data_IF_523455078021
#
_entry.id   IF_523455078021
#
_cell.length_a   1.000
_cell.length_b   1.000
_cell.length_c   1.000
_cell.angle_alpha   90.00
_cell.angle_beta   90.00
_cell.angle_gamma   90.00
#
_symmetry.space_group_name_H-M   'P 1'
#
loop_
_entity.id
_entity.type
_entity.pdbx_description
1 polymer ?
#
# COMPACT_ATOMS: atom_id res chain seq x y z
N UNK A 1 -6.51 2.15 23.81
CA UNK A 1 -7.29 0.91 23.21
C UNK A 1 -7.57 1.16 21.61
N UNK A 2 -7.67 2.60 21.24
CA UNK A 2 -7.48 3.13 19.55
C UNK A 2 -6.54 2.53 18.52
N UNK A 3 -4.91 2.66 19.03
CA UNK A 3 -3.73 1.91 18.67
C UNK A 3 -3.69 1.17 18.16
N UNK A 4 -4.12 0.08 19.06
CA UNK A 4 -3.83 -1.62 19.08
C UNK A 4 -5.00 -1.73 18.13
N UNK A 5 -6.27 -1.60 18.29
CA UNK A 5 -7.36 -1.79 17.20
C UNK A 5 -7.24 -1.18 15.88
N UNK A 6 -6.78 -0.07 15.46
CA UNK A 6 -5.92 0.21 13.78
C UNK A 6 -5.02 -0.61 13.43
N UNK A 7 -4.17 -1.34 14.54
CA UNK A 7 -2.80 -1.61 13.95
C UNK A 7 -3.66 -3.35 13.65
N UNK A 8 -4.20 -4.05 14.76
CA UNK A 8 -4.92 -5.23 14.31
C UNK A 8 -5.95 -5.06 13.04
N UNK A 9 -6.68 -4.28 12.74
CA UNK A 9 -7.80 -3.64 11.24
C UNK A 9 -6.71 -3.59 10.44
N UNK A 10 -5.24 -2.87 10.13
CA UNK A 10 -4.34 -2.31 9.08
C UNK A 10 -3.60 -4.32 8.72
N UNK A 11 -3.65 -4.59 9.88
CA UNK A 11 -2.81 -6.10 9.63
C UNK A 11 -3.75 -7.04 7.97
N UNK A 12 -5.05 -7.74 9.19
CA UNK A 12 -6.14 -7.81 8.71
C UNK A 12 -6.35 -7.37 7.18
N UNK A 13 -6.53 -6.40 7.35
CA UNK A 13 -6.94 -5.92 5.46
C UNK A 13 -5.34 -6.36 4.98
N UNK A 14 -4.70 -5.45 5.05
CA UNK A 14 -3.27 -5.85 4.57
C UNK A 14 -2.98 -7.25 4.23
N UNK A 15 -3.20 -8.93 4.91
CA UNK A 15 -2.98 -9.98 5.01
C UNK A 15 -4.27 -10.29 3.80
N UNK A 16 -5.60 -9.77 4.41
CA UNK A 16 -6.58 -10.19 3.13
C UNK A 16 -6.08 -9.63 1.37
N UNK A 17 -5.90 -8.43 1.16
CA UNK A 17 -5.49 -8.11 -0.01
C UNK A 17 -3.93 -8.65 -0.60
N UNK A 18 -3.38 -8.91 0.42
CA UNK A 18 -1.94 -9.67 0.03
C UNK A 18 -2.19 -11.26 -0.47
N UNK A 19 -2.77 -11.47 0.04
CA UNK A 19 -3.46 -12.87 0.60
C UNK A 19 -4.26 -13.16 -1.74
N UNK A 20 -4.91 -11.86 -1.19
CA UNK A 20 -5.71 -12.11 -2.96
C UNK A 20 -4.94 -12.15 -3.78
N UNK A 21 -3.74 -10.94 -4.20
CA UNK A 21 -2.79 -11.18 -5.11
C UNK A 21 -1.84 -12.27 -5.13
N UNK A 22 -2.17 -13.34 -3.68
CA UNK A 22 -1.07 -14.52 -3.62
C UNK A 22 -1.03 -15.51 -4.51
N UNK A 23 -2.58 -15.49 -4.47
CA UNK A 23 -3.77 -17.00 -4.55
C UNK A 23 -3.84 -17.34 -6.30
N UNK A 24 -2.83 -18.42 -6.20
CA UNK A 24 -2.69 -19.01 -7.42
C UNK A 24 -3.49 -20.07 -7.80
N UNK A 25 -4.23 -20.73 -6.59
CA UNK A 25 -5.00 -21.53 -6.75
C UNK A 25 -6.52 -21.45 -6.78
N UNK A 26 -6.76 -20.37 -6.36
CA UNK A 26 -8.21 -19.67 -6.69
C UNK A 26 -8.97 -20.26 -5.66
N UNK A 27 -8.51 -20.19 -4.70
CA UNK A 27 -9.24 -20.74 -3.15
C UNK A 27 -10.00 -19.68 -2.55
N UNK A 28 -9.53 -18.36 -2.73
CA UNK A 28 -10.62 -17.21 -2.13
C UNK A 28 -11.97 -17.43 -2.84
N UNK A 29 -13.19 -16.79 -2.39
CA UNK A 29 -14.39 -17.54 -2.64
C UNK A 29 -14.86 -15.43 -3.77
N UNK A 30 -15.23 -15.40 -4.62
CA UNK A 30 -15.73 -14.39 -5.70
C UNK A 30 -16.16 -13.53 -4.81
N UNK A 31 -16.87 -13.26 -3.57
CA UNK A 31 -16.79 -12.40 -2.22
C UNK A 31 -15.26 -11.45 -2.31
N UNK A 32 -14.15 -11.91 -2.40
CA UNK A 32 -13.19 -11.64 -2.12
C UNK A 32 -12.75 -10.40 -3.11
N UNK A 33 -13.45 -10.49 -4.12
CA UNK A 33 -12.61 -9.72 -5.20
C UNK A 33 -13.72 -7.92 -4.76
N UNK A 34 -14.42 -8.14 -4.50
CA UNK A 34 -15.39 -6.56 -3.90
C UNK A 34 -14.30 -6.25 -3.13
N UNK A 35 -13.43 -6.86 -2.17
CA UNK A 35 -12.07 -6.07 -1.43
C UNK A 35 -11.59 -5.38 -2.84
N UNK A 36 -11.20 -5.41 -3.98
CA UNK A 36 -10.79 -4.76 -4.28
C UNK A 36 -11.38 -3.07 -4.82
N UNK A 37 -12.28 -3.50 -4.92
CA UNK A 37 -12.90 -2.57 -5.26
C UNK A 37 -13.67 -1.06 -4.25
N UNK A 38 -13.22 -1.73 -2.75
CA UNK A 38 -12.96 -0.49 -1.87
C UNK A 38 -12.35 0.69 -2.08
N UNK A 39 -11.12 -0.22 -2.56
CA UNK A 39 -9.96 0.75 -2.71
C UNK A 39 -10.23 2.25 -3.98
N UNK A 40 -9.66 2.97 -3.46
CA UNK A 40 -9.57 4.50 -4.41
C UNK A 40 -10.46 4.31 -5.57
N UNK A 41 -9.07 4.16 -6.18
CA UNK A 41 -9.10 4.62 -7.29
C UNK A 41 -9.76 3.31 -8.39
N UNK A 42 -9.52 1.83 -7.70
CA UNK A 42 -10.75 1.11 -8.28
C UNK A 42 -11.75 1.09 -8.49
N UNK A 43 -12.81 1.82 -7.05
CA UNK A 43 -14.14 2.72 -6.91
C UNK A 43 -14.13 3.71 -8.08
N UNK A 44 -13.17 4.16 -8.64
CA UNK A 44 -13.24 5.64 -8.93
C UNK A 44 -13.12 4.87 -10.48
N UNK A 45 -12.55 4.22 -10.89
CA UNK A 45 -12.91 3.50 -12.58
C UNK A 45 -13.94 2.71 -12.62
N UNK A 46 -14.55 2.47 -11.73
CA UNK A 46 -15.75 1.83 -12.08
C UNK A 46 -17.30 2.51 -11.65
N UNK A 47 -17.11 3.86 -10.90
CA UNK A 47 -17.95 5.00 -10.79
C UNK A 47 -19.03 4.49 -9.81
N UNK A 48 -18.06 3.78 -8.56
CA UNK A 48 -18.81 3.23 -7.83
C UNK A 48 -19.05 4.24 -6.94
N UNK A 49 -19.96 5.76 -6.64
CA UNK A 49 -20.23 7.00 -5.89
C UNK A 49 -20.82 6.55 -4.60
N UNK A 50 -21.24 5.42 -4.32
CA UNK A 50 -21.42 5.10 -2.50
C UNK A 50 -20.17 4.79 -1.92
N UNK A 51 -19.07 4.09 -2.36
CA UNK A 51 -17.99 4.01 -2.09
C UNK A 51 -16.87 4.56 -1.89
N UNK A 52 -16.85 5.40 -3.16
CA UNK A 52 -16.03 6.87 -3.18
C UNK A 52 -16.61 7.94 -2.32
N UNK A 53 -18.21 8.00 -1.96
CA UNK A 53 -18.86 9.10 -0.82
C UNK A 53 -18.47 8.00 0.49
N UNK A 54 -18.48 7.38 0.75
CA UNK A 54 -18.00 6.71 2.27
C UNK A 54 -16.67 6.59 2.40
N UNK A 55 -15.66 6.44 1.85
CA UNK A 55 -14.20 6.92 2.01
C UNK A 55 -13.74 8.57 2.17
N UNK A 56 -14.73 9.65 1.16
CA UNK A 56 -14.76 10.71 1.21
C UNK A 56 -15.17 11.25 2.97
N UNK A 57 -16.08 10.66 2.97
CA UNK A 57 -17.03 10.58 4.57
C UNK A 57 -15.84 10.50 5.68
N UNK A 58 -15.39 9.19 5.79
CA UNK A 58 -14.44 8.53 6.77
C UNK A 58 -13.36 9.39 6.58
N UNK A 59 -12.67 10.37 5.73
CA UNK A 59 -11.81 11.35 5.62
C UNK A 59 -12.02 12.21 6.22
N UNK A 60 -13.21 12.83 5.93
CA UNK A 60 -13.74 14.19 6.73
C UNK A 60 -14.20 14.41 8.07
N UNK A 61 -14.47 13.06 8.39
CA UNK A 61 -14.45 12.39 9.84
C UNK A 61 -13.31 12.31 10.76
N UNK A 62 -12.43 11.42 10.09
CA UNK A 62 -11.05 10.55 10.69
C UNK A 62 -10.03 11.76 10.41
N UNK A 63 -10.01 12.05 9.19
CA UNK A 63 -8.54 12.44 8.41
C UNK A 63 -8.00 11.47 7.35
N UNK A 64 -6.50 11.17 7.46
CA UNK A 64 -5.91 9.97 6.32
C UNK A 64 -6.39 8.50 6.87
N UNK A 65 -7.07 8.14 7.63
CA UNK A 65 -6.93 6.72 7.91
C UNK A 65 -6.76 6.10 7.68
N UNK A 66 -7.81 6.12 5.98
CA UNK A 66 -7.89 5.36 4.58
C UNK A 66 -6.03 4.91 4.52
N UNK A 67 -5.33 5.84 4.75
CA UNK A 67 -4.05 5.43 4.27
C UNK A 67 -3.16 4.81 4.80
N UNK A 68 -3.42 4.26 6.02
CA UNK A 68 -3.06 4.08 7.38
C UNK A 68 -3.63 2.58 7.79
N UNK A 69 -4.85 2.29 7.45
CA UNK A 69 -5.22 1.16 7.94
C UNK A 69 -6.11 0.34 6.35
N UNK A 70 -6.59 1.02 5.04
CA UNK A 70 -7.42 0.21 4.09
C UNK A 70 -5.98 0.06 3.21
N UNK A 71 -5.48 0.99 3.35
CA UNK A 71 -4.60 1.23 1.49
C UNK A 71 -3.24 0.19 2.03
N UNK A 72 -3.11 -0.78 1.26
CA UNK A 72 -1.73 -1.59 1.25
C UNK A 72 -0.35 -1.04 1.17
N UNK A 73 -0.33 -0.35 -0.09
CA UNK A 73 0.86 0.47 -0.08
C UNK A 73 1.54 1.20 1.41
N UNK A 74 0.32 1.77 1.99
CA UNK A 74 0.55 2.72 3.05
C UNK A 74 0.93 1.13 4.05
N UNK A 75 0.42 0.58 4.62
CA UNK A 75 0.70 -0.38 5.33
C UNK A 75 1.87 -0.81 5.37
N UNK A 76 2.23 -1.41 4.17
CA UNK A 76 3.70 -1.75 3.36
C UNK A 76 4.76 -0.65 3.72
N UNK A 77 4.87 0.40 3.49
CA UNK A 77 5.89 1.39 4.55
C UNK A 77 5.93 1.67 5.40
N UNK A 78 4.88 1.17 6.34
CA UNK A 78 4.68 1.11 7.55
C UNK A 78 5.90 0.04 8.62
N UNK A 79 5.58 -1.38 7.63
CA UNK A 79 5.67 -2.77 7.80
C UNK A 79 7.39 -2.01 7.63
N UNK A 80 8.00 -1.58 6.59
CA UNK A 80 9.71 -1.45 6.17
C UNK A 80 9.91 -0.27 7.26
N UNK A 81 9.19 0.58 7.37
CA UNK A 81 9.43 1.87 8.95
C UNK A 81 9.70 0.99 9.64
N UNK A 82 8.91 0.05 9.98
CA UNK A 82 9.22 -0.38 11.94
C UNK A 82 10.45 -1.56 11.48
N UNK A 83 10.30 -2.39 10.53
CA UNK A 83 11.77 -3.13 10.80
C UNK A 83 12.92 -1.99 10.59
N UNK A 84 13.02 -0.84 9.74
CA UNK A 84 14.32 -0.02 9.56
C UNK A 84 14.50 0.96 11.21
N UNK A 85 13.02 0.45 12.11
CA UNK A 85 13.52 1.28 13.43
C UNK A 85 14.22 0.15 13.94
N UNK A 86 13.95 -0.90 13.89
CA UNK A 86 13.59 -2.44 14.94
C UNK A 86 15.46 -2.31 14.74
N UNK A 87 16.01 -2.57 13.26
CA UNK A 87 17.05 -3.29 12.78
C UNK A 87 18.02 -1.47 13.08
N UNK A 88 18.08 -1.30 13.27
CA UNK A 88 18.91 0.01 13.60
C UNK A 88 19.97 0.19 15.05
N UNK A 89 21.16 0.04 15.09
CA UNK A 89 21.65 -0.12 16.02
C UNK A 89 21.81 1.36 17.58
N UNK A 90 21.31 2.60 17.00
CA UNK A 90 20.60 3.66 17.76
C UNK A 90 19.26 3.65 16.90
N UNK A 91 18.84 4.33 18.37
CA UNK A 91 16.97 4.67 18.29
C UNK A 91 16.87 5.80 16.97
N UNK A 92 16.66 5.01 15.87
CA UNK A 92 16.34 5.67 14.31
C UNK A 92 15.37 6.59 14.84
N UNK A 93 15.18 8.18 14.51
CA UNK A 93 14.53 9.16 14.21
C UNK A 93 14.11 9.32 12.97
N UNK A 94 13.21 9.86 12.19
CA UNK A 94 12.79 10.16 10.92
C UNK A 94 12.28 11.53 11.41
N UNK A 95 13.28 12.31 10.41
CA UNK A 95 13.59 13.58 10.58
C UNK A 95 12.03 13.87 9.88
N UNK A 96 10.96 14.95 10.49
CA UNK A 96 10.17 16.25 9.58
C UNK A 96 10.60 16.41 8.45
N UNK A 97 9.63 16.29 7.66
CA UNK A 97 10.23 16.53 6.28
C UNK A 97 8.95 17.22 5.75
N UNK A 98 8.88 18.56 5.27
CA UNK A 98 8.02 19.34 4.68
C UNK A 98 7.32 19.08 3.41
N UNK A 99 5.98 19.06 3.01
CA UNK A 99 5.76 18.13 2.00
C UNK A 99 5.66 19.17 0.54
N UNK A 100 6.73 18.74 -0.61
CA UNK A 100 6.86 19.48 -1.74
C UNK A 100 5.68 19.80 -2.45
N UNK A 101 5.12 20.89 -1.77
CA UNK A 101 3.52 21.15 -2.26
C UNK A 101 3.57 21.37 -4.06
N UNK A 102 5.06 21.61 -4.73
CA UNK A 102 4.86 21.66 -6.11
C UNK A 102 4.70 20.39 -6.84
N UNK A 103 5.69 19.58 -6.19
CA UNK A 103 5.84 18.22 -6.33
C UNK A 103 4.33 17.37 -6.51
N UNK A 104 3.67 17.66 -5.39
CA UNK A 104 2.34 16.91 -4.94
C UNK A 104 1.02 17.08 -5.79
N UNK A 105 1.23 18.89 -6.14
CA UNK A 105 -0.27 19.22 -6.96
C UNK A 105 0.64 19.33 -8.47
N UNK A 106 1.96 19.08 -8.97
CA UNK A 106 2.06 18.69 -9.95
C UNK A 106 1.42 17.32 -10.75
N UNK A 107 2.26 16.28 -9.73
CA UNK A 107 1.92 14.86 -10.12
C UNK A 107 0.74 14.15 -10.10
N UNK A 108 -0.45 15.59 -9.23
CA UNK A 108 -2.13 15.43 -8.78
C UNK A 108 -2.78 15.88 -10.39
N UNK A 109 -1.90 17.07 -10.45
CA UNK A 109 -2.60 17.01 -11.91
C UNK A 109 -2.45 16.81 -13.16
N UNK A 110 -1.34 16.35 -13.32
CA UNK A 110 -0.84 14.97 -14.23
C UNK A 110 -1.72 13.81 -14.15
N UNK A 111 -1.95 13.46 -13.16
CA UNK A 111 -2.50 12.01 -13.07
C UNK A 111 -4.26 12.42 -13.47
N UNK A 112 -4.70 13.78 -13.33
CA UNK A 112 -5.96 13.72 -13.55
C UNK A 112 -6.20 14.74 -14.81
N UNK A 113 -5.31 15.01 -15.98
CA UNK A 113 -4.82 14.98 -17.09
C UNK A 113 -4.91 13.70 -17.58
N UNK A 114 -3.82 12.96 -17.32
CA UNK A 114 -3.88 11.58 -17.63
C UNK A 114 -5.21 10.95 -17.79
N UNK A 115 -6.04 10.75 -16.37
CA UNK A 115 -7.50 10.16 -16.32
C UNK A 115 -8.52 10.35 -17.34
N UNK A 116 -8.75 12.33 -17.43
CA UNK A 116 -9.34 12.71 -17.97
C UNK A 116 -9.39 12.29 -20.01
N UNK A 117 -8.19 12.33 -20.07
CA UNK A 117 -7.87 11.48 -21.38
C UNK A 117 -7.38 10.31 -21.99
N UNK A 118 -7.75 9.15 -20.46
CA UNK A 118 -7.78 8.11 -20.96
C UNK A 118 -6.55 7.34 -21.16
N UNK A 119 -5.63 8.22 -20.39
CA UNK A 119 -3.86 7.41 -20.18
C UNK A 119 -4.07 6.46 -19.06
N UNK A 120 -4.59 5.44 -19.05
CA UNK A 120 -4.97 4.69 -17.40
C UNK A 120 -3.96 3.76 -17.18
N UNK A 121 -2.37 4.30 -18.15
CA UNK A 121 -1.32 3.47 -17.40
C UNK A 121 -0.14 4.61 -16.57
N UNK A 122 -0.64 5.87 -16.70
CA UNK A 122 -0.04 6.54 -16.22
C UNK A 122 -0.82 6.35 -14.40
N UNK A 123 -2.26 6.45 -14.56
CA UNK A 123 -2.58 6.07 -13.49
C UNK A 123 -2.16 4.63 -12.76
N UNK A 124 -2.03 3.85 -13.42
CA UNK A 124 -1.74 2.86 -13.16
C UNK A 124 -0.22 2.56 -12.11
N UNK A 125 0.34 3.06 -12.61
CA UNK A 125 1.76 3.23 -12.03
C UNK A 125 1.78 4.66 -10.83
N UNK A 126 1.48 5.15 -10.73
CA UNK A 126 1.16 6.11 -9.53
C UNK A 126 -0.19 5.63 -8.56
N UNK A 127 -0.66 5.24 -9.01
CA UNK A 127 -1.91 4.24 -7.88
C UNK A 127 -1.75 3.60 -6.93
N UNK A 128 -1.55 4.00 -5.72
CA UNK A 128 -1.06 2.91 -4.65
C UNK A 128 -1.71 1.47 -4.75
N UNK A 129 -2.46 1.27 -4.79
CA UNK A 129 -2.71 -0.40 -5.16
C UNK A 129 -2.91 -1.11 -6.28
N UNK A 130 -2.42 -0.56 -7.19
CA UNK A 130 -2.36 -1.13 -8.92
C UNK A 130 -0.48 -1.08 -8.35
N UNK A 131 0.13 -0.21 -7.86
CA UNK A 131 1.55 -0.27 -7.81
C UNK A 131 1.71 -1.21 -6.66
N UNK A 132 1.33 -1.75 -5.21
CA UNK A 132 1.53 -2.76 -4.70
C UNK A 132 0.81 -3.92 -5.24
N UNK A 133 -0.04 -4.44 -5.71
CA UNK A 133 -0.52 -5.26 -6.78
C UNK A 133 0.72 -5.72 -7.82
N UNK A 134 1.40 -4.58 -8.80
CA UNK A 134 2.60 -5.27 -9.23
C UNK A 134 3.40 -5.89 -8.72
N UNK A 135 3.96 -5.01 -7.44
CA UNK A 135 5.07 -5.67 -6.33
C UNK A 135 4.65 -7.20 -5.82
N UNK A 136 3.63 -7.40 -5.82
CA UNK A 136 2.98 -8.59 -5.06
C UNK A 136 3.15 -9.67 -5.95
N UNK A 137 2.59 -9.45 -7.18
CA UNK A 137 2.46 -10.11 -8.31
C UNK A 137 3.45 -11.06 -8.75
N UNK A 138 4.62 -10.02 -9.25
CA UNK A 138 5.75 -10.01 -9.87
C UNK A 138 6.91 -9.98 -9.03
N UNK A 139 6.77 -10.11 -7.68
CA UNK A 139 7.96 -9.98 -6.87
C UNK A 139 7.93 -11.31 -5.78
N UNK A 140 6.59 -11.40 -4.87
CA UNK A 140 6.07 -12.31 -4.09
C UNK A 140 5.56 -13.30 -4.76
N UNK A 141 4.80 -13.50 -5.69
CA UNK A 141 3.82 -14.57 -6.04
C UNK A 141 4.93 -15.29 -6.54
N UNK A 142 6.03 -15.18 -7.27
CA UNK A 142 7.03 -16.25 -7.50
C UNK A 142 8.29 -16.66 -6.71
N UNK A 143 7.92 -15.67 -4.89
CA UNK A 143 9.10 -16.27 -4.39
C UNK A 143 7.99 -17.67 -4.02
N UNK A 144 6.90 -16.89 -3.59
CA UNK A 144 5.88 -18.20 -2.68
C UNK A 144 5.84 -19.50 -3.74
N UNK A 145 5.75 -19.03 -4.91
CA UNK A 145 4.99 -20.52 -5.98
C UNK A 145 6.82 -21.56 -6.00
N UNK A 146 7.86 -20.49 -5.66
CA UNK A 146 9.02 -21.19 -5.55
C UNK A 146 8.80 -22.21 -4.03
N UNK A 147 8.75 -21.78 -3.03
CA UNK A 147 8.71 -21.74 -1.93
C UNK A 147 7.58 -23.37 -1.46
N UNK A 148 6.66 -23.17 -2.42
CA UNK A 148 5.67 -24.06 -2.65
C UNK A 148 5.94 -25.14 -3.24
N UNK A 149 6.65 -25.29 -3.73
CA UNK A 149 7.73 -26.29 -5.24
C UNK A 149 8.97 -26.91 -4.39
N UNK A 150 8.98 -26.01 -3.39
CA UNK A 150 9.83 -26.73 -2.58
C UNK A 150 9.75 -27.77 -1.67
N UNK A 151 8.47 -27.10 -0.93
CA UNK A 151 7.19 -27.79 -0.07
C UNK A 151 6.87 -28.93 -0.66
N UNK A 152 6.80 -29.21 -1.70
CA UNK A 152 5.98 -30.44 -2.60
C UNK A 152 7.05 -31.25 -2.70
N UNK A 153 8.50 -31.18 -3.17
CA UNK A 153 9.42 -31.63 -3.59
C UNK A 153 10.25 -32.56 -1.70
N UNK A 154 9.90 -31.56 -0.73
CA UNK A 154 10.16 -32.51 0.42
C UNK A 154 8.76 -33.05 0.81
N UNK A 155 8.01 -33.21 0.89
CA UNK A 155 6.82 -33.86 1.22
C UNK A 155 6.81 -35.16 0.19
N UNK A 156 6.63 -34.37 -1.44
CA UNK A 156 6.91 -35.68 -2.03
C UNK A 156 7.50 -36.98 -1.80
N UNK A 157 9.10 -36.70 -1.24
CA UNK A 157 10.24 -37.36 -0.32
C UNK A 157 9.29 -38.57 0.41
N UNK A 158 8.22 -38.25 1.07
CA UNK A 158 7.71 -39.34 2.21
C UNK A 158 6.41 -39.79 1.96
N UNK A 159 6.06 -39.52 0.40
CA UNK A 159 5.04 -40.12 -0.07
C UNK A 159 3.50 -39.25 0.47
N UNK A 160 3.96 -38.06 0.67
CA UNK A 160 2.85 -37.07 0.85
C UNK A 160 2.38 -36.02 -0.22
N UNK A 161 1.35 -35.82 -0.91
CA UNK A 161 1.12 -35.47 -2.13
C UNK A 161 -0.08 -34.40 -1.68
N UNK A 162 0.16 -33.72 -0.58
CA UNK A 162 -1.06 -32.45 -0.05
C UNK A 162 -0.57 -30.80 -1.08
N UNK A 163 0.58 -30.88 -1.65
CA UNK A 163 1.14 -30.11 -2.66
C UNK A 163 1.18 -30.23 -3.68
N UNK A 164 0.97 -29.40 -4.86
CA UNK A 164 1.49 -29.83 -6.38
C UNK A 164 2.23 -29.30 -6.85
N UNK A 165 2.52 -29.31 -8.06
CA UNK A 165 3.77 -28.49 -8.76
C UNK A 165 3.46 -27.23 -9.77
N UNK A 166 3.57 -26.41 -9.36
CA UNK A 166 3.38 -25.42 -9.17
C UNK A 166 4.27 -25.00 -10.84
N UNK A 167 3.76 -24.25 -11.89
CA UNK A 167 5.24 -23.67 -12.97
C UNK A 167 4.81 -22.06 -12.31
N UNK A 168 6.29 -21.80 -11.91
CA UNK A 168 6.70 -20.17 -11.33
C UNK A 168 6.90 -19.62 -12.84
N UNK A 169 5.77 -19.62 -14.42
CA UNK A 169 6.05 -18.52 -15.24
C UNK A 169 6.05 -16.88 -14.46
N UNK A 170 7.32 -16.41 -15.09
CA UNK A 170 6.75 -14.73 -15.24
C UNK A 170 5.91 -14.55 -15.83
N UNK A 171 4.86 -13.58 -16.18
CA UNK A 171 3.90 -13.09 -17.07
C UNK A 171 4.34 -12.38 -18.05
N UNK A 172 5.46 -11.42 -17.73
CA UNK A 172 6.43 -10.54 -18.85
C UNK A 172 7.56 -10.17 -17.95
N UNK A 173 9.19 -10.45 -18.49
CA UNK A 173 10.31 -9.43 -17.94
C UNK A 173 9.72 -8.27 -17.91
N UNK A 174 9.10 -7.31 -18.60
CA UNK A 174 8.92 -5.81 -18.59
C UNK A 174 7.80 -5.56 -17.18
N UNK A 175 6.96 -6.40 -16.90
CA UNK A 175 6.38 -6.79 -15.51
C UNK A 175 6.96 -6.78 -14.34
N UNK A 176 7.88 -7.75 -14.43
CA UNK A 176 8.52 -8.26 -13.89
C UNK A 176 9.76 -6.83 -13.33
N UNK A 177 10.53 -6.40 -14.32
CA UNK A 177 11.30 -5.21 -14.13
C UNK A 177 10.80 -4.23 -13.46
N UNK A 178 9.46 -3.62 -13.61
CA UNK A 178 8.74 -2.39 -13.03
C UNK A 178 8.33 -3.06 -11.67
N UNK A 179 8.00 -4.18 -11.59
CA UNK A 179 7.76 -4.75 -9.94
C UNK A 179 8.43 -4.41 -9.54
N UNK A 180 9.59 -5.10 -9.66
CA UNK A 180 10.76 -4.84 -8.84
C UNK A 180 11.83 -3.89 -8.40
N UNK A 181 11.67 -2.79 -9.77
CA UNK A 181 11.97 -1.34 -9.43
C UNK A 181 10.87 -0.57 -8.60
N UNK A 182 9.44 -0.40 -8.53
CA UNK A 182 8.51 -0.08 -7.80
C UNK A 182 9.10 -0.68 -6.26
N UNK A 183 9.52 -1.64 -6.47
CA UNK A 183 9.27 -2.70 -4.64
C UNK A 183 10.87 -1.89 -3.87
N UNK A 184 12.03 -1.56 -5.24
CA UNK A 184 13.17 -0.97 -4.17
C UNK A 184 12.91 0.47 -3.98
N UNK A 185 12.07 0.97 -5.10
CA UNK A 185 12.09 2.32 -4.57
C UNK A 185 11.52 2.86 -3.67
N UNK A 186 10.37 2.09 -3.84
CA UNK A 186 9.12 2.56 -2.47
C UNK A 186 9.92 1.92 -1.43
N UNK A 187 10.43 0.66 -1.43
CA UNK A 187 11.18 0.15 -0.14
C UNK A 187 12.28 0.92 0.73
N UNK A 188 13.34 1.42 -0.24
CA UNK A 188 14.21 2.23 0.15
C UNK A 188 13.70 3.94 0.66
N UNK A 189 12.53 4.19 0.47
CA UNK A 189 12.17 5.75 0.54
C UNK A 189 11.44 5.39 1.80
N UNK A 190 10.55 4.11 2.12
CA UNK A 190 10.27 3.96 3.22
C UNK A 190 11.47 3.45 4.34
N UNK A 191 12.57 2.72 4.04
CA UNK A 191 13.52 2.38 4.64
C UNK A 191 14.41 3.71 5.21
N UNK A 192 14.45 4.72 4.65
CA UNK A 192 15.18 5.84 5.00
C UNK A 192 14.40 7.29 5.18
N UNK A 193 12.86 7.61 4.80
CA UNK A 193 12.10 8.55 5.15
C UNK A 193 10.92 8.69 5.36
N UNK A 194 10.51 6.73 5.75
CA UNK A 194 9.44 6.75 6.32
C UNK A 194 8.26 6.94 5.19
N UNK A 195 6.70 7.55 5.08
CA UNK A 195 5.75 7.61 4.28
C UNK A 195 6.29 8.53 3.49
N UNK A 196 7.24 8.84 2.41
CA UNK A 196 7.18 10.00 1.80
C UNK A 196 6.79 9.68 0.57
N UNK A 197 6.84 8.54 0.33
CA UNK A 197 5.57 8.00 -1.13
C UNK A 197 4.49 8.94 -0.84
N UNK A 198 3.98 8.20 0.10
CA UNK A 198 2.63 8.44 0.51
C UNK A 198 2.29 9.94 0.35
N UNK A 199 3.20 10.91 0.97
CA UNK A 199 2.98 12.27 0.98
C UNK A 199 3.42 12.98 0.00
N UNK A 200 4.66 12.81 -0.62
CA UNK A 200 4.75 13.64 -2.39
C UNK A 200 4.31 13.52 -3.69
N UNK A 201 4.35 11.54 -3.74
CA UNK A 201 3.99 11.29 -4.84
C UNK A 201 2.22 10.83 -5.19
N UNK A 202 2.16 9.97 -4.04
CA UNK A 202 0.46 9.30 -4.21
C UNK A 202 -0.02 10.77 -4.42
N UNK A 203 -1.04 10.18 -5.80
CA UNK A 203 -2.26 11.57 -6.29
C UNK A 203 -3.31 10.95 -5.43
N UNK A 204 -3.66 9.69 -4.86
CA UNK A 204 -4.47 9.96 -3.97
C UNK A 204 -4.18 10.06 -2.30
N UNK A 205 -2.85 10.12 -1.93
CA UNK A 205 -2.25 10.35 -0.45
C UNK A 205 -2.57 11.90 -0.71
N UNK A 206 -2.61 12.90 -1.53
CA UNK A 206 -2.41 14.29 -1.92
C UNK A 206 -3.90 15.04 -1.96
N UNK A 207 -4.72 14.59 -2.60
CA UNK A 207 -6.26 14.07 -2.38
C UNK A 207 -7.00 14.38 -0.90
N UNK A 208 -6.40 13.05 -0.28
CA UNK A 208 -7.51 12.78 0.77
C UNK A 208 -6.53 13.45 2.18
N UNK A 209 -5.43 14.12 1.48
CA UNK A 209 -4.27 15.05 2.46
C UNK A 209 -5.08 16.20 2.36
N UNK A 210 -5.39 16.67 1.28
CA UNK A 210 -6.13 17.92 1.29
C UNK A 210 -7.12 18.05 1.90
N UNK A 211 -8.44 16.94 1.73
CA UNK A 211 -9.65 16.59 2.66
C UNK A 211 -9.27 16.69 4.04
N UNK A 212 -8.22 15.86 4.50
CA UNK A 212 -8.08 15.95 5.72
C UNK A 212 -7.83 17.09 6.45
N UNK A 213 -7.59 17.92 5.64
CA UNK A 213 -7.44 19.39 6.48
C UNK A 213 -8.58 19.98 7.14
N UNK A 214 -9.47 19.75 6.66
CA UNK A 214 -11.38 19.78 6.78
C UNK A 214 -11.71 18.71 7.88
N UNK A 215 -10.90 17.91 8.39
CA UNK A 215 -11.59 16.95 9.38
C UNK A 215 -11.84 16.97 10.76
N UNK A 216 -13.07 16.14 11.21
CA UNK A 216 -13.71 16.70 12.26
C UNK A 216 -12.60 16.29 13.18
N UNK A 217 -12.02 15.08 13.12
CA UNK A 217 -11.38 15.00 14.39
C UNK A 217 -9.99 14.89 13.90
N UNK A 218 -9.20 15.55 14.33
CA UNK A 218 -8.10 16.22 13.87
C UNK A 218 -7.03 16.08 14.74
N UNK A 219 -5.65 15.55 14.68
CA UNK A 219 -4.53 15.31 15.87
C UNK A 219 -3.97 16.94 16.08
N UNK A 220 -4.06 18.13 16.59
CA UNK A 220 -3.63 19.29 16.85
C UNK A 220 -2.17 18.70 17.82
N UNK A 221 -0.93 19.30 17.58
CA UNK A 221 -0.13 19.66 18.22
C UNK A 221 0.06 21.16 18.54
N UNK A 222 0.42 21.39 19.66
CA UNK A 222 0.50 22.15 20.65
C UNK A 222 2.07 22.42 20.47
N UNK A 223 2.23 23.58 19.92
CA UNK A 223 3.40 24.20 19.45
C UNK A 223 4.89 24.51 20.56
N UNK A 224 3.91 25.27 21.53
CA UNK A 224 4.75 25.73 22.87
C UNK A 224 4.92 24.56 23.87
N UNK A 225 4.24 23.18 23.73
CA UNK A 225 4.55 21.79 24.76
C UNK A 225 5.46 21.05 23.93
N UNK A 226 5.97 21.29 22.67
CA UNK A 226 6.58 20.56 21.59
C UNK A 226 7.65 20.61 22.38
N UNK A 227 8.48 19.16 22.61
CA UNK A 227 9.82 18.79 22.45
C UNK A 227 10.69 18.63 21.17
N UNK A 228 10.11 18.54 20.60
CA UNK A 228 10.60 18.10 19.31
C UNK A 228 11.25 16.51 19.03
N UNK A 229 10.57 15.86 19.78
CA UNK A 229 11.14 14.20 20.31
C UNK A 229 11.16 13.79 18.77
N UNK A 230 10.19 13.93 17.89
CA UNK A 230 10.02 13.36 16.32
C UNK A 230 9.17 11.95 16.63
N UNK A 231 8.09 11.72 17.65
CA UNK A 231 7.89 10.51 17.62
C UNK A 231 6.31 10.49 16.98
N UNK A 232 6.13 12.17 16.90
CA UNK A 232 4.83 12.68 15.88
C UNK A 232 4.87 12.46 14.03
N UNK A 233 5.74 12.07 13.79
CA UNK A 233 6.24 12.78 12.37
C UNK A 233 6.69 10.85 11.93
#
# INVERSE_FOLDING_TARGET
MLRKARIILSVVIFGLITFYFLDFAEILPNSFHRLAHIQFVPALMSLSFIILAVLILITLLLGRIYCSTICPMGIFQDIVTWISKKTAKKKKRFRYSPAKNMLRWGVLGVTAIAFLFGFTVILGLLDPYSAFGRMTVNVFKPVYMLGNNLLESIFSSFNNYTFYQVDASLLSISSFIIGLLTFLVIGFLAWKYGRTWCNTICPVGTLLGFLSRYSLFKVRIDAEKCNHCGLCA
#
